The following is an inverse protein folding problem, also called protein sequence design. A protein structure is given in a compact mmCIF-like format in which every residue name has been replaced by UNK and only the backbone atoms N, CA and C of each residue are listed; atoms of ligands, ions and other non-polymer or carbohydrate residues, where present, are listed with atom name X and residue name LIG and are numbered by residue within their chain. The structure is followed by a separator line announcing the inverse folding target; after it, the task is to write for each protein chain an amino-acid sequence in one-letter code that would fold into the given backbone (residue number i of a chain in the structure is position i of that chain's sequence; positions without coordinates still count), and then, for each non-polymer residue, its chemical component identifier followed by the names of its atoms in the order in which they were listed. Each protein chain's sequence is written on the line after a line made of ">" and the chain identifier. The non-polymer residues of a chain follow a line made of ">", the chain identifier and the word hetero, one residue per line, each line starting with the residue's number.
data_IF_122171915028
#
_entry.id   IF_122171915028
#
_cell.length_a   1.000
_cell.length_b   1.000
_cell.length_c   1.000
_cell.angle_alpha   90.00
_cell.angle_beta   90.00
_cell.angle_gamma   90.00
#
_symmetry.space_group_name_H-M   'P 1'
#
loop_
_entity.id
_entity.type
_entity.pdbx_description
1 polymer ?
#
# COMPACT_ATOMS: atom_id res chain seq x y z
N UNK A 1 10.77 4.47 -19.97
CA UNK A 1 9.64 4.45 -18.52
C UNK A 1 9.16 5.53 -18.60
N UNK A 2 7.50 5.22 -18.37
CA UNK A 2 6.51 6.75 -18.40
C UNK A 2 6.63 7.12 -16.52
N UNK A 3 6.39 8.22 -16.59
CA UNK A 3 6.09 8.63 -15.00
C UNK A 3 5.12 8.03 -14.43
N UNK A 4 4.11 7.75 -15.31
CA UNK A 4 3.22 6.21 -14.26
C UNK A 4 3.27 5.41 -13.82
N UNK A 5 4.11 4.33 -14.49
CA UNK A 5 4.95 3.11 -14.27
C UNK A 5 5.98 3.45 -13.02
N UNK A 6 6.64 5.12 -13.30
CA UNK A 6 7.91 5.22 -11.93
C UNK A 6 6.91 5.38 -10.73
N UNK A 7 5.61 6.22 -10.94
CA UNK A 7 4.76 6.39 -9.58
C UNK A 7 4.36 4.54 -9.28
N UNK A 8 4.18 3.68 -9.95
CA UNK A 8 3.30 2.88 -9.64
C UNK A 8 5.06 2.00 -9.10
N UNK A 9 5.95 1.99 -9.41
CA UNK A 9 6.72 1.05 -8.90
C UNK A 9 7.49 1.81 -7.26
N UNK A 10 7.28 3.38 -7.15
CA UNK A 10 7.36 4.32 -5.94
C UNK A 10 6.36 3.61 -4.97
N UNK A 11 5.05 3.24 -5.53
CA UNK A 11 4.16 2.86 -4.56
C UNK A 11 4.45 1.44 -4.26
N UNK A 12 4.66 0.90 -5.15
CA UNK A 12 5.26 -0.97 -4.68
C UNK A 12 6.53 -0.85 -3.52
N UNK A 13 7.29 0.17 -3.49
CA UNK A 13 8.40 0.06 -2.46
C UNK A 13 7.88 0.48 -1.35
N UNK A 14 7.00 1.69 -1.29
CA UNK A 14 6.01 1.99 -0.17
C UNK A 14 4.78 0.49 0.77
N UNK A 15 5.08 -0.48 -0.51
CA UNK A 15 3.95 -1.06 -0.12
C UNK A 15 4.44 -2.05 0.89
N UNK A 16 5.76 -2.53 0.27
CA UNK A 16 7.11 -3.21 0.97
C UNK A 16 7.14 -2.54 2.03
N UNK A 17 7.62 -1.17 2.28
CA UNK A 17 7.74 -0.82 3.23
C UNK A 17 7.28 -0.81 4.51
N UNK A 18 5.39 -1.06 3.80
CA UNK A 18 4.48 -1.32 5.03
C UNK A 18 4.73 -2.19 5.31
N UNK A 19 4.28 -3.45 4.31
CA UNK A 19 4.39 -4.55 5.30
C UNK A 19 5.30 -5.18 6.02
N UNK A 20 6.34 -4.80 5.99
CA UNK A 20 7.71 -4.52 6.93
C UNK A 20 7.41 -3.96 8.27
N UNK A 21 7.20 -2.67 8.15
CA UNK A 21 6.85 -2.32 9.03
C UNK A 21 5.27 -2.66 9.97
N UNK A 22 4.05 -3.12 9.78
CA UNK A 22 3.51 -3.90 9.98
C UNK A 22 4.12 -5.31 10.97
N UNK A 23 4.99 -5.95 10.24
CA UNK A 23 5.12 -6.94 11.14
C UNK A 23 6.13 -6.47 11.96
N UNK A 24 7.24 -5.39 11.94
CA UNK A 24 7.85 -4.49 12.95
C UNK A 24 6.76 -3.80 14.12
N UNK A 25 6.06 -4.06 13.88
CA UNK A 25 5.11 -3.36 14.60
C UNK A 25 5.04 -1.91 15.20
N UNK A 26 5.85 -1.00 13.64
CA UNK A 26 6.18 0.58 13.74
C UNK A 26 5.27 1.22 13.11
N UNK A 27 4.14 1.05 14.29
CA UNK A 27 2.58 1.81 13.73
C UNK A 27 2.57 3.17 13.27
N UNK A 28 3.81 4.15 13.44
CA UNK A 28 4.13 5.88 12.95
C UNK A 28 4.27 5.28 11.97
N UNK A 29 5.66 4.90 11.40
CA UNK A 29 5.66 4.70 10.12
C UNK A 29 5.02 4.16 9.23
N UNK A 30 4.05 3.13 10.00
CA UNK A 30 2.88 2.97 8.79
C UNK A 30 1.34 3.82 8.80
N UNK A 31 1.56 4.66 9.80
CA UNK A 31 0.71 6.05 9.53
C UNK A 31 1.79 7.29 8.18
N UNK A 32 3.21 7.18 8.08
CA UNK A 32 3.80 8.19 7.30
C UNK A 32 3.97 7.64 6.08
N UNK A 33 3.76 6.18 6.19
CA UNK A 33 3.82 5.54 4.39
C UNK A 33 2.33 5.42 4.24
N UNK A 34 1.13 5.27 4.83
CA UNK A 34 -0.12 5.28 4.28
C UNK A 34 0.07 6.84 3.93
N UNK A 35 0.12 8.11 4.14
CA UNK A 35 0.13 9.02 3.99
C UNK A 35 0.88 9.31 2.13
N UNK A 36 1.95 8.76 2.09
CA UNK A 36 2.45 9.36 1.35
C UNK A 36 2.10 7.92 0.01
N UNK A 37 1.86 6.80 0.47
CA UNK A 37 1.36 6.22 -0.75
C UNK A 37 -0.43 6.81 -1.16
N UNK A 38 -0.95 7.52 -0.22
CA UNK A 38 -1.96 8.37 -0.62
C UNK A 38 -1.63 9.64 -1.77
N UNK A 39 -0.79 10.26 -1.80
CA UNK A 39 -0.16 11.35 -2.70
C UNK A 39 0.06 10.31 -3.61
N UNK A 40 1.06 9.25 -3.53
CA UNK A 40 1.23 8.88 -5.13
C UNK A 40 -0.17 8.52 -6.10
N UNK A 41 -1.03 8.06 -5.04
CA UNK A 41 -2.61 7.39 -5.85
C UNK A 41 -2.98 8.81 -6.44
N UNK A 42 -2.93 9.67 -5.82
CA UNK A 42 -3.75 10.98 -6.55
C UNK A 42 -2.89 11.91 -7.37
N UNK A 43 -1.77 11.12 -8.05
CA UNK A 43 -0.68 11.62 -9.17
C UNK A 43 -1.43 10.36 -9.94
N UNK A 44 -1.92 9.31 -9.75
CA UNK A 44 -1.74 8.52 -11.33
C UNK A 44 -3.36 8.11 -11.86
N UNK A 45 -3.07 8.05 -13.10
CA UNK A 45 -3.84 8.63 -14.13
C UNK A 45 -4.86 7.53 -13.41
N UNK A 46 -6.60 7.95 -13.95
CA UNK A 46 -7.96 7.36 -13.85
C UNK A 46 -8.09 6.29 -14.50
N UNK A 47 -7.25 6.16 -15.56
CA UNK A 47 -7.17 5.04 -16.95
C UNK A 47 -5.58 4.68 -17.27
N UNK A 48 -4.92 4.27 -16.47
CA UNK A 48 -3.70 2.72 -16.43
C UNK A 48 -3.17 2.65 -17.69
N UNK A 49 -4.35 2.27 -18.27
CA UNK A 49 -4.51 0.89 -19.59
C UNK A 49 -4.70 2.48 -20.65
N UNK A 50 -5.14 2.94 -20.64
CA UNK A 50 -4.99 4.39 -21.84
C UNK A 50 -3.26 5.26 -21.90
N UNK A 51 -3.22 5.30 -20.70
CA UNK A 51 -1.76 6.06 -20.45
C UNK A 51 -0.22 5.10 -20.80
N UNK A 52 -0.26 3.68 -20.28
CA UNK A 52 0.77 3.18 -20.23
C UNK A 52 1.01 2.71 -21.39
N UNK A 53 2.22 2.86 -22.19
CA UNK A 53 2.69 2.29 -23.65
C UNK A 53 2.75 0.91 -23.24
N UNK A 54 2.45 0.22 -24.38
CA UNK A 54 1.59 -1.89 -24.30
C UNK A 54 2.65 -2.15 -23.73
N UNK A 55 4.26 -1.91 -23.72
CA UNK A 55 5.55 -2.76 -23.61
C UNK A 55 5.71 -2.49 -21.99
N UNK A 56 4.85 -1.19 -21.05
CA UNK A 56 4.91 -0.65 -19.95
C UNK A 56 3.70 -1.67 -19.20
N UNK A 57 2.51 -1.67 -19.57
CA UNK A 57 1.44 -2.65 -18.91
C UNK A 57 1.64 -3.63 -18.44
N UNK A 58 2.71 -4.90 -18.90
CA UNK A 58 2.69 -5.74 -18.33
C UNK A 58 3.44 -5.79 -16.88
N UNK A 59 4.39 -4.77 -16.81
CA UNK A 59 5.03 -4.56 -15.56
C UNK A 59 4.31 -4.00 -14.33
N UNK A 60 3.31 -2.64 -15.10
CA UNK A 60 2.88 -2.20 -14.26
C UNK A 60 1.25 -3.23 -13.58
N UNK A 61 0.74 -3.88 -14.36
CA UNK A 61 0.50 -5.11 -13.85
C UNK A 61 0.93 -6.02 -12.84
N UNK A 62 2.34 -6.50 -13.19
CA UNK A 62 2.65 -6.99 -12.08
C UNK A 62 3.14 -6.40 -10.75
N UNK A 63 3.35 -5.11 -11.14
CA UNK A 63 3.68 -4.30 -9.71
C UNK A 63 1.67 -4.22 -9.10
N UNK A 64 0.78 -3.56 -9.53
CA UNK A 64 -0.35 -3.59 -9.00
C UNK A 64 -0.62 -5.44 -8.48
N UNK A 65 -0.69 -6.38 -8.80
CA UNK A 65 -0.92 -7.09 -8.59
C UNK A 65 0.08 -7.81 -7.36
N UNK A 66 1.40 -7.36 -7.05
CA UNK A 66 2.20 -7.85 -6.16
C UNK A 66 1.68 -6.71 -4.81
N UNK A 67 1.46 -5.34 -5.23
CA UNK A 67 0.68 -3.97 -4.30
C UNK A 67 -0.72 -5.32 -3.48
N UNK A 68 -1.28 -5.49 -3.99
CA UNK A 68 -2.30 -5.93 -3.86
C UNK A 68 -2.25 -7.64 -2.71
N UNK A 69 -1.30 -8.42 -3.34
CA UNK A 69 -0.73 -9.32 -2.15
C UNK A 69 -0.28 -8.83 -0.59
N UNK A 70 0.68 -7.49 -0.69
CA UNK A 70 1.24 -6.79 0.27
C UNK A 70 0.04 -6.65 1.12
N UNK A 71 -1.05 -5.61 0.99
CA UNK A 71 -1.94 -5.19 1.22
C UNK A 71 -2.82 -6.19 2.18
N UNK A 72 -3.17 -7.39 1.31
CA UNK A 72 -3.89 -8.72 2.01
C UNK A 72 -2.48 -9.19 3.08
N UNK A 73 -1.63 -9.17 3.07
CA UNK A 73 -0.81 -10.00 4.44
C UNK A 73 -0.60 -8.71 5.26
N UNK A 74 -0.60 -7.28 4.88
CA UNK A 74 -0.45 -6.64 5.97
C UNK A 74 -2.16 -6.32 6.80
N UNK A 75 -3.16 -6.38 6.26
CA UNK A 75 -4.15 -5.63 7.11
C UNK A 75 -4.69 -6.92 8.06
N UNK A 76 -4.45 -8.22 8.02
CA UNK A 76 -5.17 -9.05 9.43
C UNK A 76 -3.96 -8.05 10.17
N UNK A 77 -3.10 -7.90 10.15
CA UNK A 77 -1.66 -7.50 11.00
C UNK A 77 -2.02 -6.42 12.05
N UNK A 78 -2.71 -5.02 11.07
CA UNK A 78 -3.05 -4.18 11.39
C UNK A 78 -4.65 -4.18 12.22
N UNK A 79 -5.56 -5.13 11.83
CA UNK A 79 -6.76 -5.27 12.43
C UNK A 79 -6.53 -5.90 13.84
N UNK A 80 -5.28 -6.57 13.69
CA UNK A 80 -4.89 -7.73 15.25
C UNK A 80 -4.52 -6.49 16.00
N UNK A 81 -4.08 -5.99 15.82
CA UNK A 81 -3.35 -4.61 16.64
C UNK A 81 -4.57 -3.57 17.23
N UNK A 82 -5.36 -3.28 16.23
CA UNK A 82 -6.59 -2.74 16.44
C UNK A 82 -7.66 -2.73 17.76
N UNK A 83 -7.63 -4.28 17.10
CA UNK A 83 -8.32 -5.16 18.20
C UNK A 83 -7.91 -5.27 19.27
N UNK A 84 -6.78 -5.46 19.56
CA UNK A 84 -5.68 -5.63 20.89
C UNK A 84 -5.49 -4.13 21.79
N UNK A 85 -5.73 -2.90 20.77
CA UNK A 85 -5.73 -1.86 21.25
C UNK A 85 -7.14 -1.24 21.99
N UNK A 86 -8.11 -1.69 21.32
CA UNK A 86 -9.77 -1.63 21.68
C UNK A 86 -10.27 -1.98 22.85
N UNK A 87 -9.19 -3.61 22.86
CA UNK A 87 -9.59 -4.29 24.82
C UNK A 87 -8.79 -3.56 25.24
N UNK A 88 -7.57 -2.90 25.12
CA UNK A 88 -6.83 -2.47 26.78
C UNK A 88 -7.78 -1.26 26.70
N UNK A 89 -8.14 -0.24 25.89
CA UNK A 89 -8.89 0.98 25.97
C UNK A 89 -10.61 0.44 26.79
N UNK A 90 -10.93 -0.50 26.16
CA UNK A 90 -12.21 -0.84 27.03
C UNK A 90 -13.44 -0.77 25.79
N UNK A 91 -12.91 -0.12 24.78
CA UNK A 91 -13.31 0.19 23.52
C UNK A 91 -14.98 -1.24 22.99
N UNK A 92 -15.60 -1.05 22.56
CA UNK A 92 -16.50 -2.09 22.20
C UNK A 92 -15.89 -2.08 20.47
N UNK A 93 -15.68 -3.81 20.56
CA UNK A 93 -15.15 -4.13 19.17
C UNK A 93 -15.98 -4.42 18.19
N UNK A 94 -15.98 -2.89 17.45
CA UNK A 94 -17.87 -2.65 16.21
C UNK A 94 -17.65 -3.56 15.46
#
# INVERSE_FOLDING_TARGET
>A
MSRTLDTLENFLKLSEAMAGAAVAQEWETLVEIGEERGVLVGQLPADLGATLPPDEQAHARTIIERCQQLDAKTLPLMEAQHKALGVLLREPTS
#
